data_IF_155395285646
#
_entry.id   IF_155395285646
#
_cell.length_a   1.000
_cell.length_b   1.000
_cell.length_c   1.000
_cell.angle_alpha   90.00
_cell.angle_beta   90.00
_cell.angle_gamma   90.00
#
_symmetry.space_group_name_H-M   'P 1'
#
loop_
_entity.id
_entity.type
_entity.pdbx_description
1 polymer ?
#
# COMPACT_ATOMS: atom_id res chain seq x y z
N UNK A 1 29.11 4.87 15.38
CA UNK A 1 28.59 5.86 15.48
C UNK A 1 27.43 6.59 16.06
N UNK A 2 27.21 6.73 16.72
CA UNK A 2 25.48 7.20 16.94
C UNK A 2 25.53 8.78 16.81
N UNK A 3 24.45 8.98 16.27
CA UNK A 3 24.21 10.56 15.54
C UNK A 3 24.13 11.58 16.63
N UNK A 4 24.40 12.44 16.31
CA UNK A 4 24.37 13.94 17.36
C UNK A 4 22.97 14.63 17.65
N UNK A 5 22.64 14.37 17.38
CA UNK A 5 21.05 14.68 16.96
C UNK A 5 20.28 14.03 17.49
N UNK A 6 20.52 12.36 18.02
CA UNK A 6 19.31 11.20 18.18
C UNK A 6 19.19 11.37 19.84
N UNK A 7 18.00 11.84 20.18
CA UNK A 7 17.45 11.80 21.20
C UNK A 7 16.11 11.58 21.39
N UNK A 8 15.66 10.38 22.78
CA UNK A 8 14.97 9.63 22.71
C UNK A 8 14.14 8.81 21.83
N UNK A 9 15.26 8.53 20.67
CA UNK A 9 15.26 7.70 19.89
C UNK A 9 15.44 6.53 20.22
N UNK A 10 14.67 5.36 20.43
CA UNK A 10 14.97 3.82 20.63
C UNK A 10 15.18 2.93 18.99
N UNK A 11 16.46 2.04 19.35
CA UNK A 11 16.98 1.39 18.44
C UNK A 11 15.50 0.51 17.67
N UNK A 12 14.17 0.27 18.57
CA UNK A 12 13.41 -0.81 17.93
C UNK A 12 12.63 0.30 17.26
N UNK A 13 12.37 1.25 17.47
CA UNK A 13 11.19 2.72 16.97
C UNK A 13 12.32 3.03 15.19
N UNK A 14 13.42 2.60 15.59
CA UNK A 14 14.20 3.04 14.33
C UNK A 14 14.09 2.45 13.49
N UNK A 15 13.79 0.75 13.66
CA UNK A 15 14.10 -0.58 13.27
C UNK A 15 12.18 -0.37 12.46
N UNK A 16 11.27 0.29 13.51
CA UNK A 16 9.89 0.12 13.47
C UNK A 16 9.68 0.71 12.13
N UNK A 17 10.13 2.09 12.13
CA UNK A 17 10.18 3.39 11.05
C UNK A 17 10.59 2.75 9.86
N UNK A 18 12.04 1.93 9.95
CA UNK A 18 12.68 1.26 8.46
C UNK A 18 11.65 0.43 7.64
N UNK A 19 11.04 -0.78 9.14
CA UNK A 19 10.03 -1.47 8.47
C UNK A 19 9.07 -1.26 7.88
N UNK A 20 8.45 -0.39 8.50
CA UNK A 20 6.98 0.52 8.14
C UNK A 20 7.36 1.66 6.56
N UNK A 21 8.13 1.82 6.19
CA UNK A 21 8.84 2.81 5.23
C UNK A 21 9.09 1.55 3.83
N UNK A 22 9.62 0.77 4.43
CA UNK A 22 9.60 -0.70 3.31
C UNK A 22 8.09 -1.33 3.01
N UNK A 23 7.37 -1.43 4.18
CA UNK A 23 6.05 -2.01 4.05
C UNK A 23 4.80 -0.95 3.21
N UNK A 24 4.92 0.62 3.23
CA UNK A 24 4.74 1.36 2.13
C UNK A 24 4.97 1.28 0.82
N UNK A 25 6.41 1.04 0.43
CA UNK A 25 7.11 1.32 -0.77
C UNK A 25 6.48 -0.26 -1.43
N UNK A 26 6.44 -1.47 -0.36
CA UNK A 26 5.75 -2.53 -1.35
C UNK A 26 4.19 -2.63 -1.32
N UNK A 27 3.78 -1.89 -0.02
CA UNK A 27 2.20 -1.52 -1.15
C UNK A 27 1.76 -0.89 -1.95
N UNK A 28 2.88 0.37 -2.20
CA UNK A 28 3.16 1.06 -3.71
C UNK A 28 3.11 0.37 -4.45
N UNK A 29 3.88 -0.37 -4.66
CA UNK A 29 4.55 -0.95 -6.09
C UNK A 29 3.39 -2.36 -5.96
N UNK A 30 2.99 -3.08 -5.41
CA UNK A 30 1.58 -3.98 -5.53
C UNK A 30 0.64 -3.00 -6.01
N UNK A 31 0.09 -1.51 -6.10
CA UNK A 31 -1.30 -0.88 -6.13
C UNK A 31 -0.88 -0.81 -7.77
N UNK A 32 0.44 -0.29 -7.46
CA UNK A 32 1.13 0.00 -9.09
C UNK A 32 0.71 -0.84 -10.35
N UNK A 33 1.16 -2.54 -9.73
CA UNK A 33 0.70 -3.19 -10.56
C UNK A 33 -0.80 -3.72 -10.64
N UNK A 34 -1.21 -3.51 -9.57
CA UNK A 34 -3.00 -3.69 -9.87
C UNK A 34 -3.44 -2.28 -11.04
N UNK A 35 -2.80 -1.21 -10.31
CA UNK A 35 -3.39 -0.07 -11.22
C UNK A 35 -3.25 -0.65 -12.73
N UNK A 36 -2.29 -0.81 -13.49
CA UNK A 36 -1.67 -1.32 -14.83
C UNK A 36 -2.61 -2.60 -15.05
N UNK A 37 -2.92 -3.36 -14.28
CA UNK A 37 -4.05 -4.47 -14.79
C UNK A 37 -5.14 -4.41 -15.12
N UNK A 38 -5.76 -3.39 -14.13
CA UNK A 38 -7.20 -2.65 -14.72
C UNK A 38 -7.43 -1.78 -16.00
N UNK A 39 -5.99 -1.50 -16.04
CA UNK A 39 -5.73 -0.60 -17.53
C UNK A 39 -5.97 -1.22 -18.82
N UNK A 40 -5.37 -2.65 -18.94
CA UNK A 40 -5.42 -3.16 -19.60
C UNK A 40 -7.03 -3.24 -20.66
N UNK A 41 -6.58 -3.35 -21.77
CA UNK A 41 -7.51 -3.52 -22.84
C UNK A 41 -8.55 -4.45 -22.38
N UNK A 42 -8.14 -5.84 -22.15
CA UNK A 42 -8.80 -6.63 -22.21
C UNK A 42 -9.64 -6.45 -20.84
N UNK A 43 -9.42 -5.99 -19.79
CA UNK A 43 -10.11 -5.37 -18.24
C UNK A 43 -10.96 -4.57 -18.42
N UNK A 44 -10.36 -3.28 -19.58
CA UNK A 44 -10.97 -2.10 -19.87
C UNK A 44 -11.52 -1.21 -18.36
N UNK A 45 -11.19 -1.61 -16.78
CA UNK A 45 -12.00 -0.82 -15.87
C UNK A 45 -10.94 0.40 -15.47
N UNK A 46 -11.02 1.30 -16.05
CA UNK A 46 -9.63 2.68 -16.33
C UNK A 46 -10.03 3.23 -15.11
N UNK A 47 -11.17 3.28 -14.43
CA UNK A 47 -11.83 3.68 -13.30
C UNK A 47 -10.61 3.45 -12.14
N UNK A 48 -10.81 2.04 -11.71
CA UNK A 48 -10.57 1.08 -10.64
C UNK A 48 -8.56 1.08 -10.83
N UNK A 49 -8.31 1.12 -12.45
CA UNK A 49 -7.01 1.28 -13.14
C UNK A 49 -6.15 2.77 -12.72
N UNK A 50 -7.04 3.56 -12.40
CA UNK A 50 -6.33 5.24 -12.04
C UNK A 50 -6.76 5.11 -10.17
N UNK A 51 -7.94 4.58 -9.77
CA UNK A 51 -7.93 4.72 -8.03
C UNK A 51 -6.50 4.03 -7.81
N UNK A 52 -6.41 2.51 -8.19
CA UNK A 52 -5.15 2.34 -7.37
C UNK A 52 -3.66 2.96 -8.11
N UNK A 53 -3.58 3.82 -8.82
CA UNK A 53 -2.47 4.10 -9.22
C UNK A 53 -2.43 5.60 -8.00
N UNK A 54 -3.09 6.19 -7.66
CA UNK A 54 -3.67 7.38 -7.05
C UNK A 54 -3.06 6.36 -5.38
N UNK A 55 -4.08 5.59 -5.32
CA UNK A 55 -2.83 4.53 -3.97
C UNK A 55 -1.79 4.21 -3.81
N UNK A 56 -1.04 3.96 -5.28
CA UNK A 56 0.03 3.50 -5.58
C UNK A 56 1.09 4.93 -4.93
N UNK A 57 0.21 5.99 -5.70
CA UNK A 57 1.22 7.36 -4.89
C UNK A 57 1.08 8.09 -3.70
N UNK A 58 -0.27 7.32 -2.90
CA UNK A 58 0.08 7.82 -1.96
C UNK A 58 0.96 7.12 -0.52
N UNK A 59 0.69 5.86 -1.16
CA UNK A 59 1.51 5.09 0.06
C UNK A 59 3.24 5.33 -0.20
N UNK A 60 3.42 5.58 -1.50
CA UNK A 60 5.06 6.26 -1.74
C UNK A 60 5.08 7.35 -1.27
N UNK A 61 4.31 8.17 -0.91
CA UNK A 61 4.11 9.52 -0.43
C UNK A 61 4.78 8.95 1.07
N UNK A 62 3.89 8.25 1.78
CA UNK A 62 3.87 7.78 2.78
C UNK A 62 5.13 7.24 3.38
N UNK A 63 5.69 6.54 2.57
CA UNK A 63 7.21 5.96 3.09
C UNK A 63 8.22 6.67 2.47
N UNK A 64 8.25 8.42 1.88
CA UNK A 64 9.04 9.19 1.75
C UNK A 64 8.66 10.25 3.23
N UNK A 65 7.79 10.53 3.33
CA UNK A 65 7.91 11.01 4.88
C UNK A 65 8.41 10.21 6.48
N UNK A 66 8.11 8.82 6.45
CA UNK A 66 8.88 8.16 7.15
C UNK A 66 10.42 8.19 7.00
N UNK A 67 10.64 8.23 5.90
CA UNK A 67 12.36 8.52 5.85
C UNK A 67 13.04 10.21 5.91
N UNK A 68 11.64 10.71 5.88
CA UNK A 68 12.19 12.06 6.62
C UNK A 68 12.11 12.21 7.62
N UNK A 69 11.14 11.59 8.29
CA UNK A 69 11.29 11.56 9.44
C UNK A 69 12.24 10.88 10.41
N UNK A 70 13.12 9.64 9.82
CA UNK A 70 14.10 9.09 10.64
C UNK A 70 15.17 9.87 10.40
N UNK A 71 15.28 10.28 9.07
CA UNK A 71 16.39 11.46 9.14
C UNK A 71 16.65 12.74 10.04
N UNK A 72 15.66 13.14 10.28
CA UNK A 72 15.28 14.19 10.95
C UNK A 72 15.38 13.78 12.34
N UNK A 73 15.27 12.62 12.83
CA UNK A 73 15.52 11.70 14.50
C UNK A 73 16.64 11.74 14.65
N UNK A 74 17.85 11.94 13.60
CA UNK A 74 18.74 10.81 13.52
C UNK A 74 19.55 9.23 13.50
N UNK A 75 18.03 8.68 13.08
CA UNK A 75 17.51 7.27 13.00
C UNK A 75 18.65 7.32 11.57
N UNK A 76 19.21 5.77 11.43
CA UNK A 76 19.54 5.30 9.98
C UNK A 76 18.51 4.75 9.21
N UNK A 77 18.98 4.82 8.07
CA UNK A 77 17.66 4.38 6.96
C UNK A 77 18.38 3.12 6.33
N UNK A 78 17.49 2.39 6.50
CA UNK A 78 17.90 0.70 6.26
C UNK A 78 16.97 0.07 5.01
N UNK A 79 17.35 0.65 3.29
CA UNK A 79 16.83 -0.16 2.46
C UNK A 79 16.65 -1.54 2.60
N UNK A 80 15.69 -2.42 2.12
CA UNK A 80 15.49 -3.65 2.02
C UNK A 80 14.88 -4.00 0.46
N UNK A 81 15.17 -5.13 0.29
CA UNK A 81 14.35 -5.40 -1.16
C UNK A 81 12.96 -4.95 -0.89
N UNK A 82 12.13 -4.10 -2.20
CA UNK A 82 10.74 -4.35 -2.11
C UNK A 82 10.79 -5.71 -2.98
N UNK A 83 10.13 -6.40 -2.83
CA UNK A 83 9.56 -7.97 -3.46
C UNK A 83 8.34 -7.86 -4.34
N UNK A 84 8.73 -7.97 -5.17
CA UNK A 84 7.46 -8.06 -6.55
C UNK A 84 6.13 -8.75 -5.85
N UNK A 85 5.12 -8.23 -6.56
CA UNK A 85 3.92 -8.54 -5.62
C UNK A 85 3.46 -10.01 -6.40
N UNK A 86 3.12 -10.94 -5.46
CA UNK A 86 2.50 -12.83 -6.11
C UNK A 86 1.79 -12.21 -6.95
N UNK A 87 1.63 -13.37 -8.03
CA UNK A 87 0.75 -13.42 -8.54
C UNK A 87 -0.77 -13.84 -7.72
N UNK A 88 -0.58 -14.06 -6.77
CA UNK A 88 -1.49 -14.63 -5.81
C UNK A 88 -2.55 -13.48 -4.86
N UNK A 89 -1.01 -12.46 -4.86
CA UNK A 89 -1.44 -11.18 -4.46
C UNK A 89 -2.60 -10.24 -5.46
N UNK A 90 -2.13 -10.31 -6.55
CA UNK A 90 -2.81 -9.42 -7.49
C UNK A 90 -4.32 -10.56 -8.50
N UNK A 91 -4.10 -11.46 -8.02
CA UNK A 91 -5.18 -12.02 -8.50
C UNK A 91 -6.52 -12.10 -7.30
N UNK A 92 -5.96 -12.28 -5.91
CA UNK A 92 -6.65 -11.96 -4.88
C UNK A 92 -7.51 -10.71 -4.81
N UNK A 93 -6.39 -9.82 -5.18
CA UNK A 93 -7.33 -8.47 -5.58
C UNK A 93 -8.79 -8.39 -6.50
N UNK A 94 -8.74 -9.18 -7.70
CA UNK A 94 -9.26 -10.06 -8.61
C UNK A 94 -10.68 -10.58 -8.42
N UNK A 95 -10.67 -11.67 -7.37
CA UNK A 95 -11.19 -12.79 -7.38
C UNK A 95 -12.28 -12.22 -6.08
N UNK A 96 -13.75 -13.02 -6.78
CA UNK A 96 -14.96 -12.86 -5.68
C UNK A 96 -14.91 -13.29 -3.66
N UNK A 97 -13.66 -13.54 -3.85
CA UNK A 97 -13.41 -13.87 -2.13
C UNK A 97 -12.33 -12.76 -1.82
N UNK A 98 -12.22 -11.48 -2.17
CA UNK A 98 -11.27 -10.71 -1.92
C UNK A 98 -11.51 -9.85 -0.57
N UNK A 99 -11.78 -10.73 0.72
CA UNK A 99 -12.01 -9.99 1.92
C UNK A 99 -10.82 -9.99 2.68
N UNK A 100 -10.05 -10.49 2.53
CA UNK A 100 -8.22 -10.32 3.51
C UNK A 100 -7.52 -9.77 3.17
N UNK A 101 -7.31 -9.30 1.92
CA UNK A 101 -6.15 -8.44 1.53
C UNK A 101 -6.33 -6.69 0.72
N UNK A 102 -7.95 -6.62 1.05
CA UNK A 102 -8.19 -5.46 1.02
C UNK A 102 -7.69 -4.10 2.18
N UNK A 103 -7.11 -3.58 1.83
CA UNK A 103 -7.09 -2.55 3.02
C UNK A 103 -8.35 -1.97 2.94
N UNK A 104 -8.58 -1.60 4.30
CA UNK A 104 -9.71 -1.03 4.16
C UNK A 104 -10.39 0.40 3.67
N UNK A 105 -9.64 1.14 2.82
CA UNK A 105 -9.34 2.05 1.77
C UNK A 105 -10.14 1.24 1.02
N UNK A 106 -9.96 0.30 0.45
CA UNK A 106 -10.29 -0.27 -1.39
C UNK A 106 -11.55 -0.82 -1.00
N UNK A 107 -11.89 -1.50 0.17
CA UNK A 107 -13.18 -1.54 0.28
C UNK A 107 -14.36 -0.23 0.59
N UNK A 108 -13.50 0.54 1.42
CA UNK A 108 -14.40 2.07 1.34
C UNK A 108 -14.59 2.87 0.08
N UNK A 109 -13.87 2.69 -1.17
CA UNK A 109 -14.26 3.25 -2.33
C UNK A 109 -14.96 2.29 -3.15
N UNK A 110 -14.90 1.03 -2.55
CA UNK A 110 -16.02 0.28 -3.58
C UNK A 110 -17.61 0.32 -2.79
N UNK A 111 -17.34 0.38 -1.55
CA UNK A 111 -18.56 1.62 -0.81
C UNK A 111 -19.08 2.58 -0.98
N UNK A 112 -18.32 3.43 -1.58
CA UNK A 112 -18.36 4.86 -1.77
C UNK A 112 -18.86 4.71 -3.27
N UNK A 113 -18.57 4.36 -3.94
CA UNK A 113 -18.99 4.55 -5.37
C UNK A 113 -20.27 3.18 -5.75
N UNK A 114 -20.23 2.00 -5.53
CA UNK A 114 -21.33 1.23 -6.23
C UNK A 114 -22.20 0.63 -5.45
N UNK A 115 -22.17 1.40 -3.83
CA UNK A 115 -23.43 0.93 -3.08
C UNK A 115 -23.13 -0.64 -2.36
N UNK A 116 -23.32 -0.93 -1.00
CA UNK A 116 -23.44 -1.99 -0.57
C UNK A 116 -23.76 -2.67 -1.53
N UNK A 117 -23.61 -4.52 -1.77
CA UNK A 117 -24.17 -5.27 -2.79
C UNK A 117 -25.33 -5.51 -1.45
N UNK A 118 -26.11 -5.46 -2.21
CA UNK A 118 -28.03 -5.63 -2.05
C UNK A 118 -27.88 -6.77 -1.54
N UNK A 119 -28.02 -7.30 -0.09
CA UNK A 119 -28.15 -8.80 0.51
C UNK A 119 -29.42 -9.46 -1.14
N UNK A 120 -28.92 -10.26 -1.74
CA UNK A 120 -29.86 -11.06 -2.44
C UNK A 120 -30.75 -11.89 -1.65
N UNK A 121 -31.60 -11.35 -1.67
CA UNK A 121 -33.29 -12.38 -0.61
C UNK A 121 -33.05 -13.61 -1.15
N UNK A 122 -32.91 -13.94 -0.04
CA UNK A 122 -33.54 -15.75 -0.20
C UNK A 122 -34.14 -15.90 0.39
N UNK A 123 -35.11 -16.47 -0.61
CA UNK A 123 -36.06 -16.79 -0.79
C UNK A 123 -36.69 -18.35 -0.38
#
# INVERSE_FOLDING_TARGET
MSSQILQNYSIEVEAAVNRLANLHLRASYTYLSLGYYFDHDDVALEGLGHFFRELAEKKHEGAEHLLKLQSKRGGRILFQDVQKPSQDETALATGPGAKGIMSSEAEAFFRAHHGSPCPKNRA
#
